data_IF_894470136814
#
_entry.id   IF_894470136814
#
_cell.length_a   1.000
_cell.length_b   1.000
_cell.length_c   1.000
_cell.angle_alpha   90.00
_cell.angle_beta   90.00
_cell.angle_gamma   90.00
#
_symmetry.space_group_name_H-M   'P 1'
#
loop_
_entity.id
_entity.type
_entity.pdbx_description
1 polymer ?
#
# COMPACT_ATOMS: atom_id res chain seq x y z
N UNK A 1 21.88 -8.86 -13.08
CA UNK A 1 22.87 -8.06 -12.19
C UNK A 1 23.02 -6.52 -12.30
N UNK A 2 23.25 -5.57 -11.45
CA UNK A 2 23.30 -4.43 -11.48
C UNK A 2 24.40 -3.96 -10.39
N UNK A 3 25.17 -3.21 -10.47
CA UNK A 3 25.90 -3.14 -9.50
C UNK A 3 26.51 -3.83 -8.82
N UNK A 4 26.99 -5.13 -9.19
CA UNK A 4 27.18 -6.40 -8.72
C UNK A 4 25.90 -6.89 -7.97
N UNK A 5 25.20 -6.47 -7.20
CA UNK A 5 23.94 -7.32 -6.98
C UNK A 5 22.60 -7.75 -8.38
N UNK A 6 22.35 -8.55 -7.35
CA UNK A 6 20.97 -9.03 -8.20
C UNK A 6 20.41 -7.97 -8.13
N UNK A 7 19.32 -8.10 -9.78
CA UNK A 7 18.59 -7.25 -9.90
C UNK A 7 17.37 -7.55 -10.92
N UNK A 8 16.21 -7.61 -10.62
CA UNK A 8 14.72 -8.26 -11.41
C UNK A 8 14.04 -6.96 -11.38
N UNK A 9 13.32 -7.45 -12.96
CA UNK A 9 12.88 -6.65 -13.31
C UNK A 9 11.17 -7.00 -13.61
N UNK A 10 9.93 -7.04 -12.72
CA UNK A 10 8.63 -7.76 -12.80
C UNK A 10 7.77 -6.70 -13.70
N UNK A 11 7.24 -7.39 -14.66
CA UNK A 11 6.18 -6.62 -15.38
C UNK A 11 5.02 -6.92 -14.79
N UNK A 12 4.18 -5.79 -14.85
CA UNK A 12 2.46 -5.79 -14.51
C UNK A 12 1.90 -6.85 -15.72
N UNK A 13 1.54 -7.84 -15.68
CA UNK A 13 0.82 -8.75 -16.63
C UNK A 13 1.56 -8.17 -18.56
N UNK A 14 0.38 -7.65 -19.01
CA UNK A 14 0.26 -7.50 -20.79
C UNK A 14 1.07 -5.63 -20.39
N UNK A 15 1.74 -4.86 -19.29
CA UNK A 15 1.95 -3.74 -19.24
C UNK A 15 3.29 -4.02 -18.93
N UNK A 16 4.39 -2.89 -20.12
CA UNK A 16 5.75 -3.26 -20.03
C UNK A 16 6.26 -2.29 -18.68
N UNK A 17 5.83 -2.56 -17.73
CA UNK A 17 6.39 -1.25 -16.48
C UNK A 17 5.87 -2.02 -14.95
N UNK A 18 6.96 -1.79 -13.85
CA UNK A 18 6.65 -2.70 -12.81
C UNK A 18 6.19 -2.10 -11.65
N UNK A 19 4.47 -2.46 -11.46
CA UNK A 19 3.94 -1.47 -9.78
C UNK A 19 4.70 -2.37 -8.64
N UNK A 20 4.79 -1.51 -7.54
CA UNK A 20 5.27 -1.74 -6.42
C UNK A 20 4.80 -3.20 -6.07
N UNK A 21 3.65 -2.60 -5.66
CA UNK A 21 2.36 -3.71 -5.46
C UNK A 21 2.33 -5.02 -6.25
N UNK A 22 1.90 -5.12 -7.26
CA UNK A 22 1.96 -6.22 -8.32
C UNK A 22 3.33 -6.62 -8.42
N UNK A 23 4.57 -6.24 -8.40
CA UNK A 23 5.45 -7.31 -8.53
C UNK A 23 6.31 -7.99 -7.16
N UNK A 24 5.29 -7.22 -5.56
CA UNK A 24 5.70 -7.77 -4.78
C UNK A 24 4.62 -9.33 -5.05
N UNK A 25 3.26 -9.05 -5.03
CA UNK A 25 1.93 -9.82 -5.26
C UNK A 25 2.02 -11.18 -6.12
N UNK A 26 2.86 -10.65 -7.30
CA UNK A 26 3.09 -11.55 -8.27
C UNK A 26 4.13 -12.79 -7.30
N UNK A 27 5.06 -12.65 -6.49
CA UNK A 27 6.51 -13.39 -6.57
C UNK A 27 5.74 -14.06 -5.17
N UNK A 28 4.59 -13.61 -4.16
CA UNK A 28 4.46 -14.15 -2.88
C UNK A 28 4.34 -15.17 -3.08
N UNK A 29 3.30 -16.23 -3.98
CA UNK A 29 2.83 -17.29 -3.48
C UNK A 29 4.14 -18.54 -3.38
N UNK A 30 5.22 -17.90 -4.53
CA UNK A 30 6.49 -18.46 -4.81
C UNK A 30 7.23 -18.75 -3.06
N UNK A 31 7.13 -17.66 -2.54
CA UNK A 31 8.01 -17.10 -1.35
C UNK A 31 8.62 -18.64 -0.83
N UNK A 32 7.79 -19.63 -0.19
CA UNK A 32 8.03 -20.79 0.49
C UNK A 32 8.88 -21.74 -0.08
N UNK A 33 9.05 -21.76 -1.86
CA UNK A 33 9.98 -22.28 -2.35
C UNK A 33 11.14 -22.25 -2.24
N UNK A 34 11.51 -21.12 -1.92
CA UNK A 34 12.91 -20.25 -1.94
C UNK A 34 14.03 -21.28 -0.23
N UNK A 35 13.50 -22.01 0.26
CA UNK A 35 14.38 -22.75 1.28
C UNK A 35 15.06 -24.30 0.62
N UNK A 36 14.53 -24.38 -1.19
CA UNK A 36 15.45 -25.10 -1.83
C UNK A 36 15.66 -25.07 -3.12
N UNK A 37 15.38 -23.63 -3.42
CA UNK A 37 15.58 -23.04 -4.46
C UNK A 37 16.51 -21.64 -4.69
N UNK A 38 17.84 -21.86 -5.01
CA UNK A 38 19.02 -20.75 -4.74
C UNK A 38 18.58 -19.81 -6.33
N UNK A 39 18.20 -19.68 -7.40
CA UNK A 39 17.95 -19.43 -8.25
C UNK A 39 16.67 -17.84 -8.21
N UNK A 40 15.77 -18.79 -6.99
CA UNK A 40 14.35 -17.98 -7.19
C UNK A 40 14.61 -16.75 -5.41
N UNK A 41 15.81 -17.27 -4.70
CA UNK A 41 16.33 -16.36 -3.83
C UNK A 41 16.97 -15.41 -3.92
N UNK A 42 17.61 -15.51 -5.40
CA UNK A 42 18.52 -14.83 -6.22
C UNK A 42 17.59 -13.35 -6.53
N UNK A 43 15.99 -14.58 -7.69
CA UNK A 43 15.42 -13.69 -8.48
C UNK A 43 14.69 -12.61 -7.07
N UNK A 44 13.93 -13.01 -6.04
CA UNK A 44 13.36 -12.25 -5.28
C UNK A 44 14.09 -11.13 -4.98
N UNK A 45 15.89 -11.48 -4.48
CA UNK A 45 16.36 -10.81 -3.54
C UNK A 45 16.65 -9.51 -4.96
N UNK A 46 16.81 -9.52 -6.12
CA UNK A 46 16.72 -8.96 -7.00
C UNK A 46 16.16 -7.75 -6.81
N UNK A 47 14.61 -8.39 -7.14
CA UNK A 47 13.53 -7.80 -7.02
C UNK A 47 13.10 -6.86 -5.45
N UNK A 48 13.58 -7.18 -4.61
CA UNK A 48 14.28 -6.06 -3.72
C UNK A 48 14.77 -5.07 -3.32
N UNK A 49 15.98 -5.79 -4.40
CA UNK A 49 16.90 -4.13 -4.47
C UNK A 49 16.48 -3.43 -6.23
N UNK A 50 15.39 -3.91 -7.25
CA UNK A 50 14.69 -3.15 -7.58
C UNK A 50 14.23 -2.41 -7.12
N UNK A 51 12.87 -2.38 -6.34
CA UNK A 51 12.29 -1.53 -5.18
C UNK A 51 12.72 -0.64 -4.85
N UNK A 52 13.63 -1.12 -3.78
CA UNK A 52 14.62 -0.05 -3.13
C UNK A 52 14.80 1.22 -3.98
N UNK A 53 15.55 1.02 -5.56
CA UNK A 53 16.11 1.83 -6.14
C UNK A 53 14.61 2.58 -6.92
N UNK A 54 13.70 1.62 -7.11
CA UNK A 54 12.28 2.59 -7.48
C UNK A 54 11.73 3.58 -6.09
N UNK A 55 12.16 3.54 -4.75
CA UNK A 55 11.95 4.24 -3.88
C UNK A 55 12.52 5.56 -4.02
N UNK A 56 13.79 4.81 -3.85
CA UNK A 56 14.60 6.20 -3.79
C UNK A 56 14.62 7.03 -5.14
N UNK A 57 13.83 6.58 -6.18
CA UNK A 57 13.90 7.86 -7.05
C UNK A 57 12.37 8.26 -7.17
N UNK A 58 11.61 7.83 -6.25
CA UNK A 58 10.36 8.72 -6.19
C UNK A 58 9.23 8.25 -5.29
N UNK A 59 8.93 8.41 -4.20
CA UNK A 59 8.52 7.17 -3.12
C UNK A 59 6.27 7.54 -3.37
N UNK A 60 6.40 8.35 -4.26
CA UNK A 60 5.20 8.36 -4.36
C UNK A 60 4.48 8.20 -5.64
N UNK A 61 5.70 7.53 -6.61
CA UNK A 61 5.08 6.59 -7.96
C UNK A 61 4.69 5.47 -7.35
N UNK A 62 3.89 4.73 -8.33
CA UNK A 62 3.31 3.65 -7.76
C UNK A 62 4.17 2.37 -9.31
N UNK A 63 4.14 3.15 -9.91
CA UNK A 63 4.76 1.94 -11.24
C UNK A 63 6.15 2.81 -11.98
N UNK A 64 7.19 1.99 -12.62
CA UNK A 64 7.98 2.33 -12.77
C UNK A 64 8.83 1.65 -13.78
N UNK A 65 9.11 2.27 -15.07
CA UNK A 65 10.18 1.49 -16.02
C UNK A 65 11.48 0.93 -16.01
N UNK A 66 11.88 0.15 -16.84
CA UNK A 66 13.33 -0.16 -17.10
C UNK A 66 13.89 0.52 -17.75
N UNK A 67 14.61 1.76 -16.82
CA UNK A 67 15.17 2.74 -17.64
C UNK A 67 14.08 4.33 -17.68
N UNK A 68 15.02 5.05 -18.58
CA UNK A 68 14.21 6.18 -18.67
C UNK A 68 13.66 6.81 -19.88
N UNK A 69 12.73 5.67 -19.97
CA UNK A 69 11.48 5.86 -20.73
C UNK A 69 10.31 7.04 -21.15
N UNK A 70 10.30 7.50 -19.95
CA UNK A 70 9.37 8.35 -19.72
C UNK A 70 7.85 8.10 -19.01
N UNK A 71 6.42 8.61 -18.52
CA UNK A 71 5.43 8.70 -18.68
C UNK A 71 4.61 7.79 -20.17
N UNK A 72 3.39 7.02 -19.41
CA UNK A 72 2.97 6.51 -20.80
C UNK A 72 1.86 7.36 -21.10
N UNK A 73 1.08 7.74 -19.62
CA UNK A 73 0.30 8.79 -19.98
C UNK A 73 0.79 10.13 -19.96
N UNK A 74 0.53 10.92 -21.02
CA UNK A 74 0.83 12.91 -21.87
C UNK A 74 0.21 13.10 -20.94
N UNK A 75 -0.75 12.99 -20.40
CA UNK A 75 -2.25 13.77 -19.90
C UNK A 75 -2.10 13.93 -18.47
N UNK A 76 -1.10 13.49 -17.42
CA UNK A 76 -0.51 13.28 -16.24
C UNK A 76 -0.14 14.65 -15.91
N UNK A 77 -0.95 15.64 -14.44
CA UNK A 77 -0.71 16.51 -14.08
C UNK A 77 -0.33 16.40 -12.86
N UNK A 78 1.05 15.87 -12.62
CA UNK A 78 2.06 15.92 -11.25
C UNK A 78 3.47 16.79 -11.14
N UNK A 79 4.04 16.37 -10.15
CA UNK A 79 5.21 17.41 -9.68
C UNK A 79 6.00 16.35 -10.18
N UNK A 80 7.24 16.54 -10.14
CA UNK A 80 8.76 15.49 -10.78
C UNK A 80 8.47 14.53 -10.88
N UNK A 81 8.01 14.39 -12.37
CA UNK A 81 7.49 13.39 -13.65
C UNK A 81 9.20 12.84 -14.22
N UNK A 82 9.65 12.16 -13.83
CA UNK A 82 11.03 12.16 -14.48
C UNK A 82 10.80 10.43 -14.93
N UNK A 83 11.79 10.44 -16.04
CA UNK A 83 11.78 9.70 -17.22
C UNK A 83 11.59 8.12 -16.94
N UNK A 84 12.05 7.71 -15.64
CA UNK A 84 12.03 6.37 -14.79
C UNK A 84 10.45 6.00 -14.39
N UNK A 85 9.55 7.28 -14.05
CA UNK A 85 8.49 6.84 -14.08
C UNK A 85 7.43 6.49 -15.15
N UNK A 86 6.60 5.01 -14.91
CA UNK A 86 5.67 4.90 -15.55
C UNK A 86 4.47 5.48 -15.39
N UNK A 87 4.06 5.48 -13.95
CA UNK A 87 2.65 6.53 -13.38
C UNK A 87 3.35 7.01 -11.74
N UNK A 88 2.62 7.98 -11.35
CA UNK A 88 2.52 8.63 -10.48
C UNK A 88 1.73 8.56 -9.56
N UNK A 89 1.01 7.92 -9.37
CA UNK A 89 -0.25 7.90 -8.36
C UNK A 89 -0.30 7.32 -7.15
N UNK A 90 -0.14 8.33 -5.59
CA UNK A 90 0.10 8.00 -4.58
C UNK A 90 -0.98 6.71 -3.96
N UNK A 91 -0.27 5.85 -3.32
CA UNK A 91 -0.94 4.59 -2.87
C UNK A 91 0.09 4.19 -1.75
N UNK A 92 -1.06 4.34 -0.46
CA UNK A 92 0.09 4.15 1.09
C UNK A 92 0.60 2.26 0.67
N UNK A 93 -0.32 1.41 0.09
CA UNK A 93 0.07 -0.22 0.16
C UNK A 93 1.37 -0.74 -0.84
N UNK A 94 1.50 0.33 -1.84
CA UNK A 94 2.81 0.55 -2.91
C UNK A 94 4.19 0.51 -2.31
N UNK A 95 3.86 1.30 -1.12
CA UNK A 95 5.29 1.16 -0.09
C UNK A 95 5.32 0.26 0.97
N UNK A 96 4.20 -0.04 1.19
CA UNK A 96 4.03 -1.47 2.12
C UNK A 96 4.18 -2.89 1.28
N UNK A 97 3.92 -3.21 0.10
CA UNK A 97 4.22 -4.20 -0.29
C UNK A 97 6.01 -4.46 0.03
N UNK A 98 6.79 -3.48 -0.49
CA UNK A 98 7.80 -4.30 -0.42
C UNK A 98 8.74 -4.03 0.98
N UNK A 99 8.41 -3.72 2.00
CA UNK A 99 8.48 -3.51 3.37
C UNK A 99 8.14 -5.18 3.72
N UNK A 100 7.04 -5.86 3.16
CA UNK A 100 6.29 -6.93 3.57
C UNK A 100 7.61 -8.15 2.82
N UNK A 101 7.55 -7.99 1.67
CA UNK A 101 8.36 -8.73 0.74
C UNK A 101 9.49 -8.88 1.51
N UNK A 102 10.35 -7.67 2.07
CA UNK A 102 11.77 -7.76 2.06
C UNK A 102 11.86 -8.55 3.65
N UNK A 103 10.94 -8.33 4.64
CA UNK A 103 10.55 -8.78 5.87
C UNK A 103 10.33 -10.28 5.64
N UNK A 104 9.23 -11.01 4.96
CA UNK A 104 8.86 -12.25 4.61
C UNK A 104 10.14 -12.61 3.63
N UNK A 105 11.44 -12.31 2.86
CA UNK A 105 12.28 -13.00 2.44
C UNK A 105 13.43 -13.28 3.91
N UNK A 106 13.57 -12.18 4.81
CA UNK A 106 14.30 -12.77 5.91
C UNK A 106 13.68 -13.23 6.45
N UNK A 107 12.58 -13.34 6.77
CA UNK A 107 12.26 -14.33 7.71
C UNK A 107 12.31 -15.91 7.77
N UNK A 108 12.02 -15.93 6.25
CA UNK A 108 12.52 -17.26 5.70
C UNK A 108 13.84 -18.06 5.22
N UNK A 109 14.47 -17.38 5.05
CA UNK A 109 16.42 -17.28 4.70
C UNK A 109 16.79 -16.75 5.57
N UNK A 110 16.85 -16.17 6.43
CA UNK A 110 17.72 -15.52 7.74
C UNK A 110 18.69 -14.73 6.73
N UNK A 111 18.93 -14.67 5.34
CA UNK A 111 19.76 -13.96 4.87
C UNK A 111 19.83 -12.32 4.96
N UNK A 112 20.27 -11.48 5.17
CA UNK A 112 20.47 -10.17 5.48
C UNK A 112 21.41 -9.23 4.11
N UNK A 113 21.33 -10.06 3.26
CA UNK A 113 22.22 -9.40 2.41
C UNK A 113 21.47 -8.17 1.46
N UNK A 114 20.30 -8.12 1.53
CA UNK A 114 19.48 -7.29 0.81
C UNK A 114 19.41 -5.84 1.71
N UNK A 115 19.55 -5.73 2.65
CA UNK A 115 19.57 -4.87 3.90
C UNK A 115 20.72 -4.06 3.78
N UNK A 116 20.92 -3.24 2.76
CA UNK A 116 22.01 -2.48 2.31
C UNK A 116 21.61 -1.15 2.50
N UNK A 117 22.79 -0.13 2.94
CA UNK A 117 22.55 1.16 3.13
C UNK A 117 21.71 1.78 2.29
N UNK A 118 21.34 1.63 0.91
CA UNK A 118 20.29 2.41 -0.08
C UNK A 118 19.15 2.06 0.63
N UNK A 119 18.84 0.65 0.99
CA UNK A 119 17.28 -0.05 1.77
C UNK A 119 17.37 0.73 2.88
N UNK A 120 17.67 0.89 3.53
CA UNK A 120 17.76 1.56 4.74
C UNK A 120 17.21 3.01 4.46
N UNK A 121 17.98 3.81 3.74
CA UNK A 121 17.48 5.23 3.32
C UNK A 121 16.42 5.12 2.46
N UNK A 122 16.02 4.19 1.77
CA UNK A 122 14.65 3.79 1.18
C UNK A 122 13.58 3.83 1.73
N UNK A 123 13.97 3.38 2.99
CA UNK A 123 12.92 2.80 4.29
C UNK A 123 12.64 4.90 5.16
N UNK A 124 13.84 5.43 5.46
CA UNK A 124 13.84 6.22 5.59
C UNK A 124 13.06 7.23 5.04
N UNK A 125 13.00 7.45 3.84
CA UNK A 125 12.39 8.37 3.33
C UNK A 125 10.75 7.67 3.07
N UNK A 126 10.02 5.95 2.88
CA UNK A 126 9.32 5.85 3.22
C UNK A 126 8.42 6.45 4.52
N UNK A 127 8.87 6.78 5.42
CA UNK A 127 8.58 6.64 7.09
C UNK A 127 8.29 8.42 6.82
N UNK A 128 9.18 8.93 6.24
CA UNK A 128 8.81 10.81 5.64
C UNK A 128 7.75 10.57 4.93
N UNK A 129 7.56 9.55 4.38
CA UNK A 129 6.10 10.33 3.11
C UNK A 129 5.05 9.64 3.53
N UNK A 130 4.80 8.77 4.74
CA UNK A 130 3.84 8.56 5.38
C UNK A 130 3.30 9.58 6.05
N UNK A 131 4.91 10.14 7.43
CA UNK A 131 4.60 11.41 8.02
C UNK A 131 3.92 12.58 7.19
N UNK A 132 4.63 12.90 6.24
CA UNK A 132 4.06 13.87 5.53
C UNK A 132 2.64 13.40 4.77
N UNK A 133 1.90 12.79 4.65
CA UNK A 133 0.66 11.85 4.28
C UNK A 133 -0.31 12.08 5.47
N UNK A 134 -0.01 11.99 6.47
CA UNK A 134 -0.39 12.46 7.75
C UNK A 134 -1.11 14.24 7.49
N UNK A 135 -0.91 14.94 6.79
CA UNK A 135 -1.19 16.46 6.72
C UNK A 135 -1.24 17.18 7.84
N UNK A 136 -0.90 16.73 8.51
CA UNK A 136 -0.59 17.90 9.97
C UNK A 136 0.20 18.77 9.87
N UNK A 137 1.27 19.00 8.99
CA UNK A 137 1.81 20.37 9.17
C UNK A 137 1.66 20.82 7.49
N UNK A 138 0.42 20.75 7.03
CA UNK A 138 -0.14 20.81 5.76
C UNK A 138 -0.52 19.89 4.33
N UNK A 139 -1.15 20.53 3.61
CA UNK A 139 -1.63 19.67 2.31
C UNK A 139 -0.66 18.46 1.72
N UNK A 140 0.99 18.94 1.86
CA UNK A 140 2.01 18.22 1.48
C UNK A 140 2.14 18.97 0.35
N UNK A 141 2.83 17.83 -0.46
CA UNK A 141 3.83 18.69 -1.89
C UNK A 141 3.19 17.73 -3.03
N UNK A 142 2.36 16.55 -2.96
CA UNK A 142 2.05 15.56 -3.66
C UNK A 142 0.99 16.25 -4.05
N UNK A 143 0.24 16.33 -5.54
CA UNK A 143 -0.69 16.20 -6.34
C UNK A 143 -0.53 15.81 -7.42
N UNK A 144 -2.14 14.89 -7.67
CA UNK A 144 -2.24 14.57 -9.26
C UNK A 144 -3.27 14.52 -9.96
N UNK A 145 -3.54 14.94 -10.73
CA UNK A 145 -4.54 14.68 -12.06
C UNK A 145 -4.43 14.18 -12.82
N UNK A 146 -5.33 13.43 -13.99
CA UNK A 146 -5.40 13.12 -15.09
C UNK A 146 -6.43 13.99 -16.08
N UNK A 147 -6.38 13.93 -17.26
CA UNK A 147 -7.17 14.77 -18.42
C UNK A 147 -7.51 13.28 -18.66
N UNK A 148 -9.03 12.80 -18.29
CA UNK A 148 -9.24 11.85 -18.72
C UNK A 148 -11.10 11.41 -18.50
N UNK A 149 -11.61 10.68 -19.49
CA UNK A 149 -13.61 10.35 -19.34
C UNK A 149 -13.53 9.68 -18.10
N UNK A 150 -12.84 8.88 -17.66
CA UNK A 150 -13.02 8.46 -16.28
C UNK A 150 -12.44 9.29 -14.84
N UNK A 151 -13.69 9.61 -14.38
CA UNK A 151 -13.48 10.65 -13.16
C UNK A 151 -12.64 9.98 -12.06
N UNK A 152 -12.79 8.55 -11.68
CA UNK A 152 -12.16 8.09 -10.72
C UNK A 152 -10.44 7.68 -10.61
N UNK A 153 -10.09 7.95 -12.40
CA UNK A 153 -8.78 7.98 -12.41
C UNK A 153 -8.04 9.08 -12.07
N UNK A 154 -8.97 10.26 -11.42
CA UNK A 154 -8.29 11.63 -11.64
C UNK A 154 -8.87 12.26 -9.62
N UNK A 155 -7.74 12.71 -9.53
CA UNK A 155 -8.16 13.36 -7.77
C UNK A 155 -8.87 14.51 -8.24
N UNK A 156 -9.89 14.87 -7.71
CA UNK A 156 -10.68 16.32 -7.59
C UNK A 156 -9.66 17.68 -6.77
N UNK A 157 -10.20 18.70 -6.82
CA UNK A 157 -9.47 19.73 -6.00
C UNK A 157 -8.37 20.02 -6.74
N UNK A 158 -7.78 20.08 -7.98
CA UNK A 158 -6.53 20.73 -9.23
C UNK A 158 -5.48 19.02 -8.33
N UNK A 159 -6.18 18.02 -8.10
CA UNK A 159 -5.08 17.31 -7.59
C UNK A 159 -4.99 16.58 -6.70
N UNK A 160 -5.38 17.60 -5.50
CA UNK A 160 -4.97 17.52 -4.41
C UNK A 160 -5.77 16.70 -3.48
N UNK A 161 -7.27 16.43 -3.93
CA UNK A 161 -8.33 15.27 -3.35
C UNK A 161 -9.47 16.43 -2.50
N UNK A 162 -9.76 14.86 -1.93
CA UNK A 162 -10.74 15.17 -0.67
C UNK A 162 -10.28 16.20 0.63
N UNK A 163 -10.58 17.29 1.10
CA UNK A 163 -10.16 17.76 2.38
C UNK A 163 -10.16 16.80 3.29
N UNK A 164 -9.40 16.76 3.97
CA UNK A 164 -9.25 16.05 5.07
C UNK A 164 -8.92 16.80 6.77
N UNK A 165 -9.18 15.74 7.55
CA UNK A 165 -9.35 16.69 8.71
C UNK A 165 -7.93 15.68 9.57
N UNK A 166 -6.90 16.27 9.99
CA UNK A 166 -5.75 15.45 10.19
C UNK A 166 -5.84 14.89 11.85
N UNK A 167 -6.08 13.79 12.04
CA UNK A 167 -6.40 12.82 12.81
C UNK A 167 -5.15 11.78 13.49
N UNK A 168 -4.26 11.81 12.80
CA UNK A 168 -3.48 10.39 12.63
C UNK A 168 -3.27 9.47 11.98
N UNK A 169 -4.19 9.52 10.59
CA UNK A 169 -4.49 8.54 9.28
C UNK A 169 -3.34 9.04 8.12
N UNK A 170 -2.86 8.63 7.25
CA UNK A 170 -1.97 8.43 6.28
C UNK A 170 -3.10 9.14 5.20
N UNK A 171 -2.96 9.52 4.89
CA UNK A 171 -3.86 9.91 3.37
C UNK A 171 -3.19 9.27 2.09
N UNK A 172 -4.43 8.29 1.43
CA UNK A 172 -3.98 7.54 0.33
C UNK A 172 -4.82 8.06 -0.57
N UNK A 173 -3.87 8.79 -1.87
CA UNK A 173 -4.87 9.49 -3.13
C UNK A 173 -5.67 8.39 -4.03
N UNK A 174 -5.14 7.40 -4.00
CA UNK A 174 -5.50 6.31 -4.74
C UNK A 174 -5.81 5.20 -4.20
N UNK A 175 -6.97 4.13 -4.66
CA UNK A 175 -6.83 2.58 -3.85
C UNK A 175 -6.25 1.67 -4.64
N UNK A 176 -5.59 0.33 -4.08
CA UNK A 176 -5.03 -0.71 -4.78
C UNK A 176 -6.18 -0.74 -6.09
N UNK A 177 -7.13 -0.49 -6.52
CA UNK A 177 -7.82 -0.73 -7.72
C UNK A 177 -7.26 0.64 -8.88
N UNK A 178 -6.49 1.22 -8.32
CA UNK A 178 -6.18 2.65 -9.49
C UNK A 178 -7.19 3.89 -9.19
N UNK A 179 -8.31 3.40 -8.64
CA UNK A 179 -9.36 4.45 -8.37
C UNK A 179 -9.24 5.73 -7.43
N UNK A 180 -9.49 7.01 -7.59
CA UNK A 180 -9.48 7.73 -6.51
C UNK A 180 -10.40 7.93 -5.50
N UNK A 181 -9.14 7.72 -4.29
CA UNK A 181 -10.23 7.87 -3.09
C UNK A 181 -10.83 9.05 -2.92
N UNK A 182 -12.83 8.93 -2.66
CA UNK A 182 -13.46 10.00 -1.98
C UNK A 182 -12.90 10.64 -0.69
N UNK A 183 -12.73 9.93 0.58
CA UNK A 183 -12.37 10.52 1.63
C UNK A 183 -11.00 10.45 1.99
N UNK A 184 -9.79 10.35 1.10
CA UNK A 184 -8.69 10.41 1.44
C UNK A 184 -8.17 9.03 2.49
N UNK A 185 -8.48 9.27 3.39
CA UNK A 185 -8.41 7.82 4.46
C UNK A 185 -9.03 6.52 4.21
N UNK A 186 -7.78 5.86 3.49
CA UNK A 186 -8.41 4.74 2.98
C UNK A 186 -7.85 4.08 4.13
N UNK A 187 -8.94 3.05 4.89
CA UNK A 187 -8.82 2.04 5.91
C UNK A 187 -7.53 1.48 5.91
N UNK A 188 -7.88 -0.22 4.81
CA UNK A 188 -7.17 -0.89 4.68
C UNK A 188 -6.23 -0.56 4.20
N UNK A 189 -5.82 0.34 3.37
CA UNK A 189 -4.15 0.72 3.26
C UNK A 189 -3.21 1.36 4.20
N UNK A 190 -4.00 1.84 5.48
CA UNK A 190 -3.35 2.38 7.01
C UNK A 190 -3.29 1.11 8.07
N UNK A 191 -4.08 0.31 7.72
CA UNK A 191 -3.86 -0.55 8.41
C UNK A 191 -2.64 -1.21 7.93
N UNK A 192 -2.63 -2.17 6.35
CA UNK A 192 -1.40 -2.08 6.26
C UNK A 192 -0.15 -1.42 6.61
N UNK A 193 -0.52 -0.14 6.31
CA UNK A 193 1.00 0.49 7.11
C UNK A 193 1.00 0.34 8.66
N UNK A 194 0.66 0.16 9.58
CA UNK A 194 0.47 -0.12 10.67
C UNK A 194 1.45 -1.60 10.79
N UNK A 195 1.28 -2.51 10.06
CA UNK A 195 1.93 -3.92 10.33
C UNK A 195 2.99 -3.76 9.46
N UNK A 196 3.15 -3.11 8.19
CA UNK A 196 4.74 -2.89 7.27
C UNK A 196 5.41 -1.73 8.38
N UNK A 197 4.93 -0.94 9.05
CA UNK A 197 5.98 0.04 10.41
C UNK A 197 6.22 -1.07 11.39
N UNK A 198 5.62 -2.13 11.52
CA UNK A 198 6.37 -2.84 12.87
C UNK A 198 7.27 -3.82 12.14
N UNK A 199 6.95 -4.39 10.98
CA UNK A 199 7.81 -5.44 10.53
C UNK A 199 9.37 -4.31 10.34
N UNK A 200 8.97 -3.29 9.85
CA UNK A 200 10.43 -2.64 9.59
C UNK A 200 11.30 -2.30 10.93
N UNK A 201 10.27 -1.99 11.96
CA UNK A 201 10.80 -1.76 13.22
C UNK A 201 11.21 -3.23 13.32
N UNK A 202 11.45 -3.88 13.23
CA UNK A 202 11.93 -5.41 13.88
C UNK A 202 13.07 -5.57 12.85
N UNK A 203 13.12 -5.33 11.69
CA UNK A 203 14.49 -5.56 10.85
C UNK A 203 15.51 -3.96 11.36
N UNK A 204 14.95 -2.69 11.50
CA UNK A 204 15.85 -1.83 11.63
C UNK A 204 16.10 -2.20 13.29
N UNK A 205 15.80 -2.28 14.26
CA UNK A 205 16.30 -2.79 15.75
C UNK A 205 17.26 -4.03 15.76
N UNK A 206 16.83 -5.39 14.49
CA UNK A 206 17.17 -6.59 14.34
C UNK A 206 18.89 -6.46 13.68
N UNK A 207 18.60 -5.84 12.90
CA UNK A 207 19.58 -5.97 11.39
C UNK A 207 20.94 -4.86 11.34
N UNK A 208 19.99 -3.64 11.74
CA UNK A 208 20.61 -2.54 11.23
C UNK A 208 21.36 -2.00 12.85
N UNK A 209 20.67 -2.22 14.03
CA UNK A 209 20.84 -2.01 15.51
C UNK A 209 20.73 -0.21 15.54
N UNK A 210 19.70 0.24 14.97
CA UNK A 210 19.02 1.50 14.34
C UNK A 210 18.12 1.44 15.57
N UNK A 211 17.98 1.80 16.83
CA UNK A 211 17.08 1.79 17.64
C UNK A 211 16.22 2.68 17.73
N UNK A 212 17.04 4.03 17.71
CA UNK A 212 16.13 5.28 17.39
C UNK A 212 14.95 5.22 16.11
N UNK A 213 15.64 4.60 15.19
CA UNK A 213 14.76 4.47 13.56
C UNK A 213 13.29 3.55 13.91
N UNK A 214 14.03 2.35 15.02
CA UNK A 214 12.78 1.55 14.86
C UNK A 214 11.93 1.91 16.48
N UNK A 215 12.40 2.59 17.28
CA UNK A 215 11.06 3.53 18.36
C UNK A 215 10.05 4.39 16.84
N UNK A 216 10.43 5.00 16.18
CA UNK A 216 10.36 5.57 15.25
C UNK A 216 8.77 5.42 14.45
N UNK A 217 9.31 4.47 13.80
CA UNK A 217 8.47 3.31 12.94
C UNK A 217 7.26 2.77 13.87
N UNK A 218 7.66 2.24 15.49
CA UNK A 218 6.56 1.74 16.61
C UNK A 218 5.64 3.02 17.11
N UNK A 219 6.60 4.26 17.17
CA UNK A 219 5.58 5.38 17.28
C UNK A 219 4.47 5.96 16.29
N UNK A 220 4.83 5.93 15.30
CA UNK A 220 4.09 5.69 13.84
C UNK A 220 3.24 4.86 13.72
N UNK A 221 3.49 3.61 13.81
CA UNK A 221 1.90 2.53 13.51
C UNK A 221 1.54 2.71 14.81
N UNK A 222 1.99 2.70 16.32
CA UNK A 222 0.82 2.88 17.06
C UNK A 222 -0.39 4.23 16.97
N UNK A 223 0.34 4.91 16.49
CA UNK A 223 -0.28 6.47 16.05
C UNK A 223 -1.18 6.62 15.04
N UNK A 224 -1.21 5.51 14.22
CA UNK A 224 -2.21 5.06 12.78
C UNK A 224 -3.18 3.83 13.39
N UNK A 225 -2.62 2.89 13.85
CA UNK A 225 -3.26 2.19 14.89
C UNK A 225 -4.70 2.57 15.50
N UNK A 226 -4.43 3.86 16.66
CA UNK A 226 -4.98 4.26 17.26
C UNK A 226 -5.87 5.32 16.84
N UNK A 227 -5.90 5.69 15.68
CA UNK A 227 -6.19 6.46 14.57
C UNK A 227 -7.58 5.81 13.78
N UNK A 228 -7.18 4.83 13.24
CA UNK A 228 -8.04 3.63 13.16
C UNK A 228 -8.85 2.73 13.82
N UNK A 229 -8.38 2.86 15.22
CA UNK A 229 -10.03 2.71 15.95
C UNK A 229 -10.29 3.77 16.55
N UNK A 230 -10.09 4.53 16.21
CA UNK A 230 -11.37 5.77 17.01
C UNK A 230 -12.11 6.33 16.19
N UNK A 231 -10.88 6.35 14.47
CA UNK A 231 -12.30 7.22 13.59
C UNK A 231 -11.87 6.17 12.05
N UNK A 232 -11.79 5.23 12.15
CA UNK A 232 -11.92 4.49 11.51
C UNK A 232 -12.35 2.89 11.66
N UNK A 233 -13.82 3.52 12.61
CA UNK A 233 -15.05 2.12 12.74
C UNK A 233 -16.02 3.05 13.22
N UNK A 234 -17.28 2.61 12.78
CA UNK A 234 -18.55 3.07 13.32
C UNK A 234 -19.57 2.28 13.55
N UNK A 235 -20.43 2.56 13.92
CA UNK A 235 -21.61 1.21 14.51
C UNK A 235 -23.16 1.19 13.24
N UNK A 236 -22.90 0.41 12.71
CA UNK A 236 -23.69 -0.19 11.52
C UNK A 236 -24.94 -0.75 12.64
N UNK A 237 -26.13 -0.17 12.01
CA UNK A 237 -27.27 -0.94 12.42
C UNK A 237 -27.86 -2.07 12.65
N UNK A 238 -27.03 -3.23 11.94
CA UNK A 238 -27.49 -4.77 12.20
C UNK A 238 -26.23 -5.25 12.36
N UNK A 239 -24.99 -5.01 11.90
CA UNK A 239 -23.39 -5.73 12.05
C UNK A 239 -23.05 -4.92 13.75
N UNK A 240 -23.50 -3.85 13.84
CA UNK A 240 -22.98 -3.51 14.94
C UNK A 240 -21.35 -2.64 14.19
N UNK A 241 -20.62 -3.00 15.86
CA UNK A 241 -19.34 -1.93 15.10
C UNK A 241 -18.35 -2.94 14.21
N UNK A 242 -17.90 -1.54 13.43
CA UNK A 242 -17.53 -1.89 11.36
C UNK A 242 -16.79 -1.28 11.26
N UNK A 243 -15.17 -1.83 10.70
CA UNK A 243 -14.66 -0.85 9.63
C UNK A 243 -15.02 -0.17 8.88
N UNK A 244 -15.03 0.96 8.52
CA UNK A 244 -15.34 1.97 7.30
C UNK A 244 -14.22 1.50 6.41
N UNK A 245 -14.32 2.00 5.37
CA UNK A 245 -13.47 1.51 3.79
C UNK A 245 -12.86 3.13 3.89
N UNK A 246 -13.45 4.21 3.77
CA UNK A 246 -12.75 5.25 3.67
C UNK A 246 -13.21 5.97 4.49
N UNK A 247 -12.25 7.07 5.37
CA UNK A 247 -12.89 7.99 6.29
C UNK A 247 -12.50 9.73 5.85
N UNK A 248 -12.74 10.71 6.51
CA UNK A 248 -12.31 12.24 6.16
C UNK A 248 -11.66 12.60 7.17
N UNK A 249 -11.66 12.13 8.55
CA UNK A 249 -11.41 12.99 9.80
C UNK A 249 -12.35 13.62 10.18
N UNK A 250 -13.57 14.00 9.72
CA UNK A 250 -14.86 15.05 9.61
C UNK A 250 -16.12 14.24 10.15
N UNK A 251 -15.78 13.01 10.30
CA UNK A 251 -17.11 12.24 10.77
C UNK A 251 -18.11 11.14 9.61
N UNK A 252 -17.39 12.00 8.66
CA UNK A 252 -17.59 10.98 6.86
C UNK A 252 -17.33 9.83 6.59
N UNK A 253 -17.81 8.25 6.46
CA UNK A 253 -17.39 7.33 6.15
C UNK A 253 -17.99 6.77 4.66
N UNK A 254 -17.44 5.87 4.00
CA UNK A 254 -17.38 4.75 2.96
C UNK A 254 -17.84 3.84 3.52
N UNK A 255 -18.85 3.13 3.37
CA UNK A 255 -19.41 1.88 3.79
C UNK A 255 -19.04 0.86 1.78
N UNK A 256 -18.29 0.43 2.01
CA UNK A 256 -17.93 -0.69 1.47
C UNK A 256 -16.84 -1.41 1.18
N UNK A 257 -16.48 -2.55 0.00
CA UNK A 257 -15.35 -2.84 0.09
C UNK A 257 -15.19 -3.91 -1.12
N UNK A 258 -13.57 -3.81 -1.80
CA UNK A 258 -13.85 -4.64 -2.94
C UNK A 258 -12.76 -5.45 -2.29
N UNK A 259 -12.48 -6.18 -3.77
CA UNK A 259 -11.42 -7.62 -3.97
C UNK A 259 -9.46 -7.18 -3.98
N UNK A 260 -9.92 -5.78 -4.56
CA UNK A 260 -7.97 -5.59 -4.07
C UNK A 260 -7.71 -5.57 -2.93
N UNK A 261 -6.45 -6.09 -2.99
CA UNK A 261 -5.63 -6.26 -1.46
C UNK A 261 -4.32 -4.84 -1.58
N UNK A 262 -4.49 -4.28 -0.60
CA UNK A 262 -5.73 -3.72 0.70
C UNK A 262 -6.40 -3.86 0.69
N UNK A 263 -7.58 -4.73 1.41
CA UNK A 263 -8.94 -4.64 1.36
C UNK A 263 -9.38 -4.60 3.37
N UNK A 264 -10.68 -4.49 3.58
CA UNK A 264 -10.90 -4.90 4.80
C UNK A 264 -11.16 -6.34 4.86
N UNK A 265 -11.35 -7.34 4.17
CA UNK A 265 -11.48 -8.80 4.11
C UNK A 265 -10.22 -9.08 3.93
N UNK A 266 -9.30 -8.54 3.97
CA UNK A 266 -7.30 -9.00 3.57
C UNK A 266 -6.88 -8.69 4.83
N UNK A 267 -7.33 -7.85 5.86
CA UNK A 267 -6.67 -7.30 7.14
C UNK A 267 -6.24 -8.26 7.99
N UNK A 268 -6.90 -9.79 8.50
CA UNK A 268 -5.95 -10.59 8.82
C UNK A 268 -5.26 -11.37 8.30
N UNK A 269 -5.42 -11.62 7.25
CA UNK A 269 -4.37 -11.97 6.03
C UNK A 269 -3.14 -11.04 5.75
N UNK A 270 -2.67 -9.73 6.08
CA UNK A 270 -1.99 -9.04 6.37
C UNK A 270 -1.48 -9.04 7.23
N UNK A 271 -2.28 -9.39 8.37
CA UNK A 271 -1.66 -9.78 10.33
C UNK A 271 -1.86 -8.19 11.04
N UNK A 272 -2.90 -7.59 10.48
CA UNK A 272 -3.57 -6.83 11.28
C UNK A 272 -4.10 -6.77 12.26
N UNK A 273 -4.75 -7.89 12.71
CA UNK A 273 -6.13 -8.36 13.18
C UNK A 273 -5.95 -9.81 13.39
N UNK A 274 -6.82 -10.62 13.93
CA UNK A 274 -6.92 -11.73 14.40
C UNK A 274 -8.40 -12.07 13.21
N UNK A 275 -8.43 -13.14 12.70
CA UNK A 275 -10.27 -13.98 12.37
C UNK A 275 -10.96 -14.00 13.33
N UNK A 276 -10.70 -13.87 14.43
CA UNK A 276 -11.84 -13.80 15.32
C UNK A 276 -11.71 -12.19 16.16
N UNK A 277 -11.34 -11.51 15.59
CA UNK A 277 -11.66 -10.15 16.31
C UNK A 277 -13.09 -9.61 15.81
N UNK A 278 -13.82 -9.20 16.98
CA UNK A 278 -15.38 -8.76 16.55
C UNK A 278 -15.09 -7.96 15.83
N UNK A 279 -14.36 -6.64 15.74
CA UNK A 279 -15.04 -5.80 14.56
C UNK A 279 -14.75 -6.37 12.80
N UNK A 280 -13.56 -7.08 13.18
CA UNK A 280 -13.54 -7.99 11.71
C UNK A 280 -14.47 -8.82 11.15
N UNK A 281 -15.07 -9.82 12.25
CA UNK A 281 -16.17 -10.63 12.21
C UNK A 281 -17.51 -9.74 11.49
N UNK A 282 -17.74 -8.43 12.59
CA UNK A 282 -19.10 -7.66 11.96
C UNK A 282 -18.51 -7.22 10.72
N UNK A 283 -17.33 -6.46 9.87
CA UNK A 283 -16.91 -5.89 9.26
C UNK A 283 -17.48 -6.85 7.53
N UNK A 284 -16.59 -8.11 8.35
CA UNK A 284 -16.86 -9.31 7.50
C UNK A 284 -18.64 -9.69 6.83
N UNK A 285 -18.99 -9.91 7.90
CA UNK A 285 -20.50 -9.80 7.60
C UNK A 285 -21.34 -9.05 6.87
N UNK A 286 -21.03 -7.61 7.59
CA UNK A 286 -21.80 -6.34 6.59
C UNK A 286 -21.64 -6.64 4.95
N UNK A 287 -19.73 -6.36 4.36
CA UNK A 287 -19.36 -6.90 3.40
C UNK A 287 -19.35 -8.09 2.70
N UNK A 288 -20.03 -9.29 2.91
CA UNK A 288 -20.57 -10.36 2.72
C UNK A 288 -22.28 -9.95 2.20
N UNK A 289 -22.51 -8.86 2.24
CA UNK A 289 -23.99 -9.16 1.71
C UNK A 289 -24.39 -7.80 1.25
N UNK A 290 -25.47 -7.67 0.56
CA UNK A 290 -26.42 -6.32 -0.11
C UNK A 290 -25.88 -5.22 0.07
N UNK A 291 -25.73 -5.30 1.05
CA UNK A 291 -24.95 -3.74 1.67
C UNK A 291 -23.67 -3.52 0.98
N UNK A 292 -22.96 -4.62 0.78
CA UNK A 292 -21.44 -3.68 -0.05
C UNK A 292 -22.03 -3.47 -1.62
N UNK A 293 -22.07 -2.59 -2.24
CA UNK A 293 -22.69 -2.79 -3.52
C UNK A 293 -21.28 -3.26 -4.81
N UNK A 294 -20.06 -4.22 -3.97
CA UNK A 294 -19.41 -5.27 -4.82
C UNK A 294 -19.72 -6.56 -4.60
N UNK A 295 -20.92 -6.78 -3.72
CA UNK A 295 -21.12 -8.39 -3.34
C UNK A 295 -22.05 -8.98 -4.60
N UNK A 296 -21.41 -9.97 -4.70
CA UNK A 296 -22.36 -10.29 -6.30
C UNK A 296 -22.66 -11.22 -5.89
N UNK A 297 -24.01 -12.31 -6.23
CA UNK A 297 -24.24 -13.66 -6.38
C UNK A 297 -24.98 -13.66 -7.95
N UNK A 298 -24.29 -15.09 -8.24
CA UNK A 298 -24.44 -16.01 -9.35
C UNK A 298 -24.65 -17.24 -8.76
N UNK A 299 -25.45 -17.89 -10.37
CA UNK A 299 -25.49 -19.27 -10.15
C UNK A 299 -24.96 -20.13 -9.58
N UNK A 300 -23.47 -20.06 -9.79
CA UNK A 300 -22.21 -20.91 -9.21
C UNK A 300 -22.15 -20.56 -8.14
N UNK A 301 -22.24 -19.27 -7.17
CA UNK A 301 -21.37 -19.08 -6.44
C UNK A 301 -21.38 -17.04 -6.02
N UNK A 302 -21.22 -17.01 -4.92
CA UNK A 302 -20.80 -15.74 -4.59
C UNK A 302 -19.57 -14.57 -4.05
N UNK A 303 -19.36 -13.49 -4.32
CA UNK A 303 -18.20 -12.88 -4.00
C UNK A 303 -18.04 -11.41 -4.39
N UNK A 304 -16.82 -11.03 -3.86
CA UNK A 304 -16.86 -9.61 -3.77
C UNK A 304 -16.21 -9.03 -5.63
N UNK A 305 -16.62 -8.34 -5.88
CA UNK A 305 -15.31 -8.09 -7.10
C UNK A 305 -14.75 -7.01 -6.95
N UNK A 306 -13.70 -6.96 -8.06
CA UNK A 306 -12.87 -6.04 -8.07
C UNK A 306 -13.04 -4.83 -9.07
N UNK A 307 -13.12 -3.41 -8.59
CA UNK A 307 -13.53 -2.33 -9.31
C UNK A 307 -12.75 -2.32 -10.88
N UNK A 308 -11.82 -2.63 -10.93
CA UNK A 308 -10.84 -2.51 -12.29
C UNK A 308 -12.23 -3.27 -13.19
N UNK A 309 -12.40 -4.43 -13.30
CA UNK A 309 -13.48 -5.26 -13.94
C UNK A 309 -14.71 -4.94 -14.28
N UNK A 310 -15.07 -3.82 -13.70
CA UNK A 310 -16.68 -3.48 -13.90
C UNK A 310 -16.56 -2.29 -15.06
#
# INVERSE_FOLDING_TARGET
MKNDRPDTFIITGDIDAMWLRDSSAQVWPYLPLMKDDRDLQFLIAGLINRQTECILIDPYANAFNDGPLGSYWETDHTQHMVKELHERKWEIDSLCYPIRLAYQYWTLTKDTSIFSADWHEAMKLVVRTFKEQQRKQGIGTYSFSRDCDRPTDSQINNGWGAPVKPVGLIVSSFRPSDDATQFGFLIPSNMFAVVSLRQLSEIEHTVYNHIDFAKECIALADEVDAAIRRYGTFNHPICGRVYAFEVDGFGNVLCMDDANIPSLLSAPYLGYCSFKDAVYQNTRKLIWSDNNPYFFKGKAGEGILSLIHI
#
